data_IF_787927458952
#
_entry.id   IF_787927458952
#
_cell.length_a   1.000
_cell.length_b   1.000
_cell.length_c   1.000
_cell.angle_alpha   90.00
_cell.angle_beta   90.00
_cell.angle_gamma   90.00
#
_symmetry.space_group_name_H-M   'P 1'
#
loop_
_entity.id
_entity.type
_entity.pdbx_description
1 polymer ?
#
# COMPACT_ATOMS: atom_id res chain seq x y z
N UNK A 1 -4.23 -10.40 13.61
CA UNK A 1 -3.74 -10.43 15.19
C UNK A 1 -5.29 -10.36 15.31
N UNK A 2 -5.63 -10.12 15.54
CA UNK A 2 -7.55 -9.86 14.99
C UNK A 2 -8.06 -8.57 15.61
N UNK A 3 -7.76 -8.52 16.73
CA UNK A 3 -7.70 -6.94 17.39
C UNK A 3 -6.51 -6.04 16.61
N UNK A 4 -5.94 -6.41 16.23
CA UNK A 4 -4.96 -5.36 16.17
C UNK A 4 -5.33 -4.59 14.41
N UNK A 5 -4.99 -5.27 13.57
CA UNK A 5 -5.63 -5.26 12.56
C UNK A 5 -6.87 -5.67 11.75
N UNK A 6 -7.74 -6.38 12.18
CA UNK A 6 -9.14 -7.04 11.63
C UNK A 6 -8.68 -8.23 10.98
N UNK A 7 -9.84 -8.66 11.06
CA UNK A 7 -10.30 -10.07 10.23
C UNK A 7 -10.06 -10.17 9.12
N UNK A 8 -9.77 -11.15 8.15
CA UNK A 8 -9.38 -10.85 6.97
C UNK A 8 -10.59 -11.64 6.31
N UNK A 9 -11.23 -10.35 5.69
CA UNK A 9 -13.03 -11.17 4.90
C UNK A 9 -12.16 -11.21 3.20
N UNK A 10 -11.46 -10.88 2.72
CA UNK A 10 -11.15 -11.05 1.09
C UNK A 10 -9.80 -10.53 0.29
N UNK A 11 -9.66 -11.17 -0.62
CA UNK A 11 -8.05 -10.23 -1.23
C UNK A 11 -8.88 -9.61 -2.41
N UNK A 12 -8.09 -8.17 -2.22
CA UNK A 12 -8.93 -7.32 -2.52
C UNK A 12 -8.28 -7.62 -4.36
N UNK A 13 -7.10 -8.05 -4.58
CA UNK A 13 -6.40 -8.12 -6.36
C UNK A 13 -4.94 -7.49 -6.06
N UNK A 14 -4.38 -7.75 -6.94
CA UNK A 14 -3.08 -7.49 -7.01
C UNK A 14 -3.01 -6.05 -7.81
N UNK A 15 -2.46 -5.28 -7.27
CA UNK A 15 -2.38 -3.91 -7.57
C UNK A 15 -1.44 -3.49 -8.22
N UNK A 16 -1.36 -2.83 -9.36
CA UNK A 16 -0.41 -2.72 -10.50
C UNK A 16 -0.44 -1.30 -10.74
N UNK A 17 0.39 -0.25 -10.31
CA UNK A 17 1.13 0.86 -10.95
C UNK A 17 1.46 1.54 -11.95
N UNK A 18 0.93 2.69 -12.18
CA UNK A 18 1.61 3.06 -13.45
C UNK A 18 1.72 4.43 -13.51
N UNK A 19 2.69 4.94 -14.03
CA UNK A 19 2.78 6.40 -14.38
C UNK A 19 2.30 6.71 -16.08
N UNK A 20 1.86 8.02 -16.00
CA UNK A 20 1.24 8.62 -17.46
C UNK A 20 2.22 7.89 -18.53
N UNK A 21 3.23 7.75 -18.64
CA UNK A 21 3.85 6.61 -19.38
C UNK A 21 3.68 5.32 -19.70
N UNK A 22 2.73 5.12 -18.92
CA UNK A 22 2.57 3.51 -18.95
C UNK A 22 3.83 2.49 -17.88
N UNK A 23 4.25 2.96 -17.64
CA UNK A 23 5.66 2.18 -17.14
C UNK A 23 4.98 1.86 -15.74
N UNK A 24 5.40 0.80 -15.31
CA UNK A 24 4.66 -0.35 -14.31
C UNK A 24 6.17 0.28 -13.16
N UNK A 25 5.42 0.67 -11.89
CA UNK A 25 5.83 1.16 -10.82
C UNK A 25 5.46 0.24 -9.53
N UNK A 26 6.55 -0.19 -8.94
CA UNK A 26 6.81 -1.28 -7.69
C UNK A 26 6.73 -0.05 -6.33
N UNK A 27 5.72 -0.70 -5.25
CA UNK A 27 5.75 0.61 -4.03
C UNK A 27 7.09 0.05 -3.27
N UNK A 28 8.26 0.37 -2.02
CA UNK A 28 9.08 -0.44 -1.91
C UNK A 28 8.06 -0.79 -0.57
N UNK A 29 8.77 -1.37 -0.11
CA UNK A 29 8.16 -2.28 1.28
C UNK A 29 8.69 -2.11 2.25
N UNK A 30 7.83 -1.57 4.00
CA UNK A 30 8.31 -1.54 4.47
C UNK A 30 9.25 -2.58 5.57
N UNK A 31 10.78 -2.42 5.73
CA UNK A 31 11.58 -3.39 5.92
C UNK A 31 11.16 -3.73 7.80
N UNK A 32 11.59 -4.91 8.20
CA UNK A 32 10.80 -5.27 9.41
C UNK A 32 11.13 -4.51 10.91
N UNK A 33 11.89 -3.61 10.72
CA UNK A 33 12.76 -2.80 11.81
C UNK A 33 12.20 -1.43 11.92
N UNK A 34 11.15 -1.44 11.34
CA UNK A 34 10.70 0.36 11.24
C UNK A 34 9.05 -0.15 11.62
N UNK A 35 8.88 0.91 12.71
CA UNK A 35 6.93 0.95 12.90
C UNK A 35 6.49 2.20 11.73
N UNK A 36 7.00 3.26 11.22
CA UNK A 36 6.58 3.88 10.08
C UNK A 36 7.79 4.25 9.01
N UNK A 37 7.35 4.16 8.06
CA UNK A 37 7.71 3.89 6.70
C UNK A 37 7.26 5.29 5.33
N UNK A 38 8.34 5.50 4.50
CA UNK A 38 7.78 6.34 3.51
C UNK A 38 7.09 5.36 2.20
N UNK A 39 6.84 6.15 1.50
CA UNK A 39 5.63 5.77 0.39
C UNK A 39 6.46 6.03 -1.07
N UNK A 40 7.14 5.31 -1.25
CA UNK A 40 7.85 5.85 -2.46
C UNK A 40 7.87 4.43 -3.46
N UNK A 41 7.68 4.90 -4.88
CA UNK A 41 7.60 3.93 -5.93
C UNK A 41 8.60 4.18 -6.60
N UNK A 42 9.34 2.60 -7.24
CA UNK A 42 10.34 3.11 -8.02
C UNK A 42 10.21 2.05 -9.62
N UNK A 43 10.59 2.08 -10.69
CA UNK A 43 10.55 1.19 -11.76
C UNK A 43 11.26 0.13 -11.57
N UNK A 44 11.28 -0.73 -12.54
CA UNK A 44 12.19 -2.13 -12.72
C UNK A 44 13.29 -1.76 -12.63
N UNK A 45 13.99 -0.39 -12.77
CA UNK A 45 15.48 -0.70 -12.79
C UNK A 45 15.89 0.21 -11.02
N UNK A 46 14.71 0.33 -10.12
CA UNK A 46 15.08 0.92 -9.12
C UNK A 46 15.28 2.01 -8.65
N UNK A 47 15.21 2.89 -9.66
CA UNK A 47 14.85 4.34 -9.98
C UNK A 47 13.72 4.95 -9.59
N UNK A 48 13.38 6.35 -8.46
CA UNK A 48 12.68 6.64 -8.13
C UNK A 48 11.55 7.32 -9.05
N UNK A 49 10.43 6.76 -9.14
CA UNK A 49 9.52 7.49 -9.99
C UNK A 49 8.57 8.67 -9.23
N UNK A 50 7.72 7.68 -8.54
CA UNK A 50 7.06 9.10 -7.61
C UNK A 50 6.94 8.44 -5.98
N UNK A 51 6.91 9.72 -5.06
CA UNK A 51 6.79 9.56 -3.68
C UNK A 51 5.23 10.38 -3.12
N UNK A 52 5.07 9.78 -1.97
CA UNK A 52 4.16 11.07 -1.11
C UNK A 52 4.62 11.39 -0.37
N UNK A 53 5.27 13.18 -0.77
CA UNK A 53 5.93 13.89 -0.05
C UNK A 53 5.70 14.58 0.85
N UNK A 54 6.42 14.57 2.39
CA UNK A 54 6.47 15.27 3.73
C UNK A 54 6.32 16.81 3.13
N UNK A 55 7.16 17.57 3.06
CA UNK A 55 7.06 18.95 2.48
C UNK A 55 6.06 18.94 1.03
N UNK A 56 5.39 19.53 1.01
CA UNK A 56 4.63 20.04 -0.31
C UNK A 56 5.39 20.81 -1.14
N UNK A 57 5.96 22.12 -0.70
CA UNK A 57 6.72 23.29 -1.35
C UNK A 57 7.62 22.85 -2.40
N UNK A 58 8.25 22.02 -2.54
CA UNK A 58 9.40 21.58 -3.37
C UNK A 58 9.33 19.95 -3.94
N UNK A 59 7.87 19.92 -3.99
CA UNK A 59 7.42 18.21 -4.32
C UNK A 59 7.37 18.61 -6.02
N UNK A 60 8.24 17.30 -6.69
CA UNK A 60 8.89 16.98 -8.11
C UNK A 60 8.43 15.49 -8.19
N UNK A 61 8.22 14.64 -7.34
CA UNK A 61 7.83 13.52 -7.44
C UNK A 61 6.14 12.79 -6.95
N UNK A 62 5.52 14.22 -6.98
CA UNK A 62 4.06 13.44 -6.28
C UNK A 62 3.20 12.89 -7.70
N UNK A 63 2.47 12.32 -6.54
CA UNK A 63 1.26 10.99 -7.51
C UNK A 63 0.50 12.08 -8.15
N UNK A 64 0.18 13.46 -8.12
CA UNK A 64 -0.38 14.03 -8.73
C UNK A 64 0.09 14.86 -9.86
N UNK A 65 1.97 15.05 -9.79
CA UNK A 65 2.38 15.65 -10.87
C UNK A 65 2.50 14.65 -11.63
N UNK A 66 2.83 13.61 -11.36
CA UNK A 66 3.36 12.40 -12.37
C UNK A 66 2.19 11.50 -13.23
N UNK A 67 1.27 11.86 -12.74
CA UNK A 67 -0.49 11.14 -12.95
C UNK A 67 -0.08 9.54 -13.17
N UNK A 68 0.22 9.34 -11.80
CA UNK A 68 0.32 7.38 -11.34
C UNK A 68 -1.32 7.00 -11.90
N UNK A 69 -1.88 6.22 -11.84
CA UNK A 69 -2.99 5.02 -11.31
C UNK A 69 -2.35 3.73 -11.36
N UNK A 70 -3.63 3.23 -10.69
CA UNK A 70 -3.64 1.99 -9.89
C UNK A 70 -5.01 1.21 -10.60
N UNK A 71 -4.28 0.03 -11.40
CA UNK A 71 -5.54 -1.18 -12.11
C UNK A 71 -5.20 -2.36 -11.15
N UNK A 72 -6.56 -2.71 -10.96
CA UNK A 72 -6.16 -3.74 -9.69
C UNK A 72 -6.70 -5.27 -10.59
N UNK A 73 -5.87 -6.51 -10.72
CA UNK A 73 -6.29 -7.99 -11.55
C UNK A 73 -6.06 -8.59 -10.11
N UNK A 74 -7.63 -9.15 -10.88
CA UNK A 74 -8.19 -10.54 -9.60
C UNK A 74 -8.67 -10.12 -8.45
N UNK A 75 -9.82 -11.09 -7.81
CA UNK A 75 -10.70 -10.90 -7.39
C UNK A 75 -11.79 -9.89 -7.42
N UNK A 76 -11.74 -8.95 -6.35
CA UNK A 76 -12.96 -7.99 -6.25
C UNK A 76 -12.71 -6.86 -6.68
N UNK A 77 -11.55 -6.07 -6.88
CA UNK A 77 -11.32 -5.36 -7.27
C UNK A 77 -11.07 -5.53 -8.71
N UNK A 78 -11.33 -6.83 -9.77
CA UNK A 78 -10.62 -7.23 -10.70
C UNK A 78 -11.13 -6.36 -12.09
N UNK A 79 -9.90 -5.35 -13.04
CA UNK A 79 -10.35 -4.59 -13.91
C UNK A 79 -10.97 -3.02 -13.48
N UNK A 80 -10.98 -2.79 -12.24
CA UNK A 80 -11.02 -1.83 -12.14
C UNK A 80 -9.79 -0.68 -11.67
N UNK A 81 -10.02 0.37 -12.15
CA UNK A 81 -8.47 1.71 -11.91
C UNK A 81 -8.78 2.57 -11.86
N UNK A 82 -8.06 3.06 -10.95
CA UNK A 82 -8.23 4.88 -10.27
C UNK A 82 -7.09 5.72 -10.58
N UNK A 83 -7.75 6.66 -11.22
CA UNK A 83 -6.89 7.89 -11.32
C UNK A 83 -6.86 8.94 -10.27
N UNK A 84 -7.76 8.87 -8.94
CA UNK A 84 -7.61 10.18 -8.31
C UNK A 84 -6.82 9.54 -7.16
N UNK A 85 -5.53 10.93 -7.37
CA UNK A 85 -4.57 11.09 -6.43
C UNK A 85 -4.86 10.53 -4.97
N UNK A 86 -6.08 10.64 -4.19
CA UNK A 86 -6.48 10.16 -3.06
C UNK A 86 -6.56 8.50 -2.71
N UNK A 87 -6.86 7.85 -3.53
CA UNK A 87 -7.13 6.98 -3.54
C UNK A 87 -5.95 6.05 -4.23
N UNK A 88 -5.31 6.50 -4.58
CA UNK A 88 -4.16 6.18 -5.48
C UNK A 88 -3.20 5.76 -4.11
N UNK A 89 -2.96 7.10 -3.48
CA UNK A 89 -2.31 6.94 -2.13
C UNK A 89 -2.46 6.48 -0.97
N UNK A 90 -3.70 6.01 -1.17
CA UNK A 90 -4.50 5.30 -0.44
C UNK A 90 -3.52 3.43 -0.55
N UNK A 91 -4.11 3.33 -1.83
CA UNK A 91 -3.77 1.90 -2.40
C UNK A 91 -2.18 1.93 -2.12
N UNK A 92 -1.17 2.58 -2.51
CA UNK A 92 0.31 2.92 -2.38
C UNK A 92 0.67 2.60 -0.68
N UNK A 93 -0.28 2.92 -0.06
CA UNK A 93 0.07 2.92 1.55
C UNK A 93 -0.16 1.82 2.31
N UNK A 94 -1.51 0.79 1.57
CA UNK A 94 -1.35 -0.46 1.63
C UNK A 94 -0.56 -1.58 0.85
N UNK A 95 0.01 -1.17 -0.49
CA UNK A 95 0.75 -1.69 -0.76
C UNK A 95 2.05 -1.72 -0.35
N UNK A 96 2.47 -1.28 0.53
CA UNK A 96 4.03 -0.91 1.32
C UNK A 96 3.78 -2.34 2.38
N UNK A 97 2.76 -2.61 2.87
CA UNK A 97 2.94 -4.14 3.62
C UNK A 97 2.69 -5.43 3.10
N UNK A 98 1.74 -5.24 1.85
CA UNK A 98 1.70 -7.08 1.83
C UNK A 98 0.65 -6.51 0.35
N UNK A 99 0.19 -7.59 -0.06
CA UNK A 99 -0.65 -7.89 -0.45
C UNK A 99 -2.30 -7.06 0.16
N UNK A 100 -2.90 -6.75 -1.11
CA UNK A 100 -4.29 -6.00 -0.46
C UNK A 100 -5.73 -6.63 -0.23
N UNK A 101 -6.18 -6.51 1.39
CA UNK A 101 -7.02 -7.30 1.72
C UNK A 101 -8.37 -6.24 1.93
N UNK A 102 -9.48 -6.85 2.55
CA UNK A 102 -10.51 -6.58 3.39
C UNK A 102 -10.32 -6.66 4.48
N UNK A 103 -10.31 -5.72 5.36
CA UNK A 103 -10.34 -6.16 7.16
C UNK A 103 -12.00 -5.85 7.42
N UNK A 104 -12.38 -7.03 8.33
CA UNK A 104 -13.66 -6.51 9.63
C UNK A 104 -12.79 -6.18 10.54
N UNK A 105 -13.02 -4.59 10.59
CA UNK A 105 -12.66 -3.73 12.19
C UNK A 105 -13.73 -3.93 13.11
N UNK A 106 -15.03 -4.09 12.80
CA UNK A 106 -16.42 -3.92 13.78
C UNK A 106 -16.20 -5.03 14.73
N UNK A 107 -16.25 -6.25 13.93
CA UNK A 107 -16.61 -7.29 14.71
C UNK A 107 -15.52 -7.12 16.30
N UNK A 108 -14.39 -6.83 16.28
CA UNK A 108 -13.74 -6.72 17.47
C UNK A 108 -13.18 -5.37 18.19
N UNK A 109 -13.28 -4.65 17.20
CA UNK A 109 -13.17 -3.42 17.53
C UNK A 109 -11.37 -3.05 17.55
N UNK A 110 -11.23 -3.08 16.25
CA UNK A 110 -9.65 -3.10 16.28
C UNK A 110 -9.18 -1.48 16.75
N UNK A 111 -7.80 -1.73 17.16
CA UNK A 111 -6.90 -0.44 17.09
C UNK A 111 -5.78 0.14 16.27
N UNK A 112 -5.65 -0.69 15.18
CA UNK A 112 -4.95 -0.55 13.75
C UNK A 112 -3.58 -0.56 14.37
N UNK A 113 -3.03 -1.63 15.59
CA UNK A 113 -1.71 -1.84 15.81
C UNK A 113 -1.61 -3.26 15.38
N UNK A 114 -0.30 -3.45 15.05
CA UNK A 114 0.54 -4.93 14.56
C UNK A 114 0.58 -5.74 15.77
N UNK A 115 0.59 -6.89 15.89
CA UNK A 115 0.96 -7.76 17.15
C UNK A 115 2.10 -8.75 16.90
N UNK A 116 1.93 -9.39 17.39
CA UNK A 116 3.07 -11.20 17.60
C UNK A 116 1.80 -12.13 17.25
N UNK A 117 2.37 -13.03 16.40
CA UNK A 117 1.84 -14.25 16.41
C UNK A 117 2.34 -15.06 17.55
N UNK A 118 1.96 -16.21 18.12
CA UNK A 118 1.80 -17.16 19.02
C UNK A 118 3.29 -17.75 19.17
N UNK A 119 3.71 -17.58 17.77
CA UNK A 119 5.74 -17.96 17.46
C UNK A 119 6.42 -17.42 18.25
N UNK A 120 6.52 -16.29 17.82
CA UNK A 120 6.55 -15.11 18.32
C UNK A 120 7.03 -15.07 20.40
N UNK A 121 5.46 -15.49 20.50
CA UNK A 121 5.49 -15.45 22.16
C UNK A 121 6.31 -16.87 22.62
N UNK A 122 5.73 -17.81 22.20
CA UNK A 122 6.52 -19.24 22.49
C UNK A 122 8.22 -19.05 22.18
N UNK A 123 8.71 -18.25 21.31
CA UNK A 123 10.25 -17.93 21.42
C UNK A 123 10.94 -16.95 22.62
N UNK A 124 10.24 -15.85 22.80
CA UNK A 124 10.47 -15.25 23.99
C UNK A 124 10.26 -16.03 25.47
#
# INVERSE_FOLDING_TARGET
>A
MDNGDGIAIGWLGHPIFRDKEGRELFVCRMPIFFETFLVVLVDGDGIVKTDVPFKRVESKYSVEQIGVTVEFYGSELNGVSYSDPATVKKYARRAQLGENFELDGATLKLDGVFRSSPRGWFTF
#
